data_IF_251232059927
#
_entry.id   IF_251232059927
#
_cell.length_a   1.000
_cell.length_b   1.000
_cell.length_c   1.000
_cell.angle_alpha   90.00
_cell.angle_beta   90.00
_cell.angle_gamma   90.00
#
_symmetry.space_group_name_H-M   'P 1'
#
loop_
_entity.id
_entity.type
_entity.pdbx_description
1 polymer ?
#
# COMPACT_ATOMS: atom_id res chain seq x y z
N UNK A 1 -12.76 -10.92 -15.91
CA UNK A 1 -12.16 -9.77 -14.77
C UNK A 1 -10.75 -9.96 -15.00
N UNK A 2 -10.09 -8.63 -15.25
CA UNK A 2 -8.93 -8.85 -15.69
C UNK A 2 -8.21 -9.06 -14.42
N UNK A 3 -7.26 -9.66 -14.34
CA UNK A 3 -6.56 -10.24 -13.36
C UNK A 3 -5.58 -9.09 -12.67
N UNK A 4 -6.06 -8.15 -12.02
CA UNK A 4 -5.45 -6.75 -11.60
C UNK A 4 -4.40 -7.21 -10.44
N UNK A 5 -3.18 -7.17 -10.41
CA UNK A 5 -2.10 -7.35 -9.91
C UNK A 5 -2.51 -7.12 -8.45
N UNK A 6 -2.73 -7.67 -7.50
CA UNK A 6 -2.83 -7.69 -5.99
C UNK A 6 -2.29 -6.53 -5.74
N UNK A 7 -2.55 -5.44 -4.77
CA UNK A 7 -1.84 -4.32 -4.18
C UNK A 7 -1.59 -4.76 -2.52
N UNK A 8 0.06 -3.93 -2.58
CA UNK A 8 0.14 -3.93 -0.90
C UNK A 8 0.71 -2.37 -1.10
N UNK A 9 -0.19 -2.16 0.02
CA UNK A 9 -0.18 -0.97 0.98
C UNK A 9 0.38 -0.63 2.10
N UNK A 10 1.53 0.43 2.09
CA UNK A 10 2.52 0.99 2.56
C UNK A 10 1.85 2.17 3.36
N UNK A 11 1.52 2.10 4.91
CA UNK A 11 1.19 3.44 5.74
C UNK A 11 2.28 4.01 6.37
N UNK A 12 2.70 4.98 6.68
CA UNK A 12 3.20 5.55 7.23
C UNK A 12 3.33 7.51 7.39
N UNK A 13 3.18 8.44 8.07
CA UNK A 13 3.57 9.48 8.10
C UNK A 13 4.74 10.39 8.10
N UNK A 14 5.47 9.41 8.01
CA UNK A 14 6.56 10.01 7.47
C UNK A 14 7.05 9.42 6.23
N UNK A 15 7.67 10.29 5.33
CA UNK A 15 7.46 10.38 4.24
C UNK A 15 8.70 9.57 3.58
N UNK A 16 10.11 9.85 4.13
CA UNK A 16 11.22 9.16 4.07
C UNK A 16 10.91 7.75 4.23
N UNK A 17 10.46 7.03 5.14
CA UNK A 17 10.40 5.89 5.67
C UNK A 17 9.62 5.51 4.88
N UNK A 18 8.18 5.94 4.21
CA UNK A 18 7.32 5.74 3.42
C UNK A 18 7.96 4.96 1.94
N UNK A 19 8.84 6.30 1.22
CA UNK A 19 9.79 6.47 0.14
C UNK A 19 10.58 4.69 0.16
N UNK A 20 11.51 4.64 0.93
CA UNK A 20 12.12 3.83 1.40
C UNK A 20 12.11 2.38 1.62
N UNK A 21 10.63 1.83 2.48
CA UNK A 21 9.70 0.69 2.16
C UNK A 21 9.08 0.66 0.99
N UNK A 22 8.87 1.60 -0.07
CA UNK A 22 8.47 1.16 -1.33
C UNK A 22 8.90 0.91 -1.75
N UNK A 23 10.45 1.44 -2.00
CA UNK A 23 11.67 0.98 -3.10
C UNK A 23 11.71 -0.39 -2.41
N UNK A 24 12.19 -0.91 -1.31
CA UNK A 24 12.61 -2.25 -0.92
C UNK A 24 11.14 -3.17 -1.10
N UNK A 25 9.97 -3.13 -0.89
CA UNK A 25 8.82 -3.49 -1.38
C UNK A 25 8.75 -3.49 -2.91
N UNK A 26 9.39 -2.25 -3.58
CA UNK A 26 8.98 -2.88 -5.29
C UNK A 26 10.51 -3.80 -5.62
N UNK A 27 11.71 -3.17 -5.40
CA UNK A 27 12.50 -4.22 -5.43
C UNK A 27 12.60 -5.93 -5.67
N UNK A 28 11.58 -6.28 -4.37
CA UNK A 28 11.71 -7.57 -4.22
C UNK A 28 9.87 -7.87 -4.88
N UNK A 29 9.32 -7.34 -5.11
CA UNK A 29 7.00 -7.78 -5.50
C UNK A 29 6.70 -6.95 -6.30
N UNK A 30 7.39 -6.95 -7.46
CA UNK A 30 6.72 -5.35 -7.98
C UNK A 30 6.31 -6.20 -9.54
N UNK A 31 6.93 -7.86 -9.74
CA UNK A 31 6.56 -9.07 -10.54
C UNK A 31 4.95 -9.38 -10.60
N UNK A 32 4.65 -9.39 -9.02
CA UNK A 32 3.34 -10.07 -8.51
C UNK A 32 2.16 -9.08 -7.93
N UNK A 33 3.11 -8.04 -7.38
CA UNK A 33 2.09 -6.94 -6.38
C UNK A 33 2.45 -5.51 -7.26
N UNK A 34 1.30 -4.89 -6.53
CA UNK A 34 1.31 -3.16 -7.44
C UNK A 34 1.72 -2.69 -5.87
N UNK A 35 2.51 -1.56 -5.80
CA UNK A 35 2.95 -1.18 -4.39
C UNK A 35 2.29 0.21 -4.45
N UNK A 36 1.78 0.74 -3.49
CA UNK A 36 0.96 2.05 -3.43
C UNK A 36 1.62 2.44 -1.92
N UNK A 37 1.49 3.75 -1.57
CA UNK A 37 1.90 4.34 -0.02
C UNK A 37 0.89 5.40 0.33
N UNK A 38 0.79 5.27 1.58
CA UNK A 38 -0.56 6.89 2.21
C UNK A 38 0.49 7.26 3.20
N UNK A 39 0.41 8.51 3.34
CA UNK A 39 0.57 9.19 4.34
C UNK A 39 0.34 9.90 5.77
N UNK A 40 -0.61 8.43 5.57
CA UNK A 40 -1.19 7.83 7.05
C UNK A 40 -2.68 7.46 6.93
N UNK A 41 -3.61 7.42 8.07
CA UNK A 41 -4.68 6.31 8.06
C UNK A 41 -5.87 7.01 7.10
N UNK A 42 -5.68 8.43 7.29
CA UNK A 42 -7.22 8.67 6.54
C UNK A 42 -6.85 8.34 4.46
N UNK A 43 -5.69 8.59 4.13
CA UNK A 43 -5.07 8.19 3.11
C UNK A 43 -5.39 7.39 2.97
N UNK A 44 -4.68 6.27 3.70
CA UNK A 44 -4.96 4.64 3.24
C UNK A 44 -6.46 4.26 3.61
N UNK A 45 -7.32 4.64 4.08
CA UNK A 45 -9.11 4.65 4.17
C UNK A 45 -9.28 4.84 2.77
N UNK A 46 -8.95 6.14 2.38
CA UNK A 46 -9.35 6.57 0.73
C UNK A 46 -8.93 5.73 -0.39
N UNK A 47 -7.51 5.27 -0.02
CA UNK A 47 -7.17 4.01 -1.17
C UNK A 47 -7.76 3.27 -1.28
N UNK A 48 -7.72 2.57 0.34
CA UNK A 48 -8.55 0.95 0.17
C UNK A 48 -10.00 0.99 -0.74
N UNK A 49 -10.89 2.26 -0.07
CA UNK A 49 -11.86 2.25 -0.13
C UNK A 49 -12.42 2.11 -2.01
N UNK A 50 -11.03 3.24 -2.52
CA UNK A 50 -11.02 3.26 -4.35
C UNK A 50 -10.74 1.84 -4.74
N UNK A 51 -10.06 1.22 -4.61
CA UNK A 51 -9.31 -0.18 -4.71
C UNK A 51 -10.73 -1.39 -4.40
N UNK A 52 -11.55 -1.74 -3.71
CA UNK A 52 -12.73 -2.20 -3.32
C UNK A 52 -13.45 -1.63 -4.51
N UNK A 53 -14.08 -0.42 -4.71
CA UNK A 53 -14.64 0.31 -5.58
C UNK A 53 -14.08 -0.38 -7.22
N UNK A 54 -13.17 -0.58 -7.19
CA UNK A 54 -12.16 -1.32 -8.89
C UNK A 54 -12.26 -2.80 -8.65
N UNK A 55 -12.62 -2.95 -7.77
CA UNK A 55 -12.59 -4.73 -7.31
C UNK A 55 -10.95 -5.25 -7.36
N UNK A 56 -10.34 -4.55 -7.56
CA UNK A 56 -8.77 -4.55 -7.28
C UNK A 56 -8.02 -5.15 -5.67
N UNK A 57 -7.89 -6.38 -5.74
CA UNK A 57 -7.49 -6.97 -4.62
C UNK A 57 -6.13 -6.53 -3.41
N UNK A 58 -6.24 -5.91 -2.44
CA UNK A 58 -6.17 -5.80 -1.25
C UNK A 58 -5.12 -7.28 -0.91
N UNK A 59 -3.95 -7.27 -1.09
CA UNK A 59 -2.86 -8.86 -0.30
C UNK A 59 -2.56 -8.00 1.13
N UNK A 60 -1.99 -6.83 1.16
CA UNK A 60 -1.22 -6.83 2.41
C UNK A 60 -1.12 -5.18 2.68
N UNK A 61 -1.38 -4.82 4.02
CA UNK A 61 -1.49 -3.85 4.52
C UNK A 61 0.09 -3.50 5.54
N UNK A 62 1.07 -2.27 5.35
CA UNK A 62 2.41 -2.46 6.11
C UNK A 62 1.68 -1.05 6.90
N UNK A 63 1.81 -1.12 7.80
CA UNK A 63 1.54 0.29 8.88
C UNK A 63 2.45 0.25 10.27
N UNK A 64 3.20 1.57 10.73
CA UNK A 64 3.79 1.67 11.86
C UNK A 64 2.81 2.48 12.27
N UNK A 65 2.36 2.04 13.46
CA UNK A 65 1.76 2.17 14.50
C UNK A 65 2.93 3.04 16.24
N UNK A 66 2.57 3.92 15.93
CA UNK A 66 3.20 4.57 17.68
C UNK A 66 1.91 4.24 18.62
N UNK A 67 2.35 3.31 19.44
CA UNK A 67 1.57 2.94 20.56
C UNK A 67 1.68 4.06 21.82
N UNK A 68 0.43 4.81 21.84
CA UNK A 68 0.77 5.37 22.76
C UNK A 68 -0.32 5.51 23.82
#
# INVERSE_FOLDING_TARGET
MTDAKPVILAVDDELEVLRAVQRDLRSRYASEYRILGAGGGAEAIETIKKLATNGTPLALILSRSEER
#
